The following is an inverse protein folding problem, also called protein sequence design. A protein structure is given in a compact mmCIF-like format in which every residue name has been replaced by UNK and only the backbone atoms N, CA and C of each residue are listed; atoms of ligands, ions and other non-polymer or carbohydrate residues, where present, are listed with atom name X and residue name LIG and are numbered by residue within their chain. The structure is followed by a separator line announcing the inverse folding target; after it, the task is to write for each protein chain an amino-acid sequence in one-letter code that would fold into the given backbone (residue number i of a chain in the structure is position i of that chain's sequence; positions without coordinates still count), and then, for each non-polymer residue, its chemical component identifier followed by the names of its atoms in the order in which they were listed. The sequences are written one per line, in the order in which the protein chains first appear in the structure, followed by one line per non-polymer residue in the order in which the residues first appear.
data_IF_281742746898
#
_entry.id   IF_281742746898
#
_cell.length_a   1.000
_cell.length_b   1.000
_cell.length_c   1.000
_cell.angle_alpha   90.00
_cell.angle_beta   90.00
_cell.angle_gamma   90.00
#
_symmetry.space_group_name_H-M   'P 1'
#
loop_
_entity.id
_entity.type
_entity.pdbx_description
1 polymer ?
#
# COMPACT_ATOMS: atom_id res chain seq x y z
N UNK A 1 10.30 -24.73 12.70
CA UNK A 1 10.09 -23.80 11.82
C UNK A 1 9.80 -23.71 10.16
N UNK A 2 8.94 -23.68 10.09
CA UNK A 2 8.43 -23.80 7.82
C UNK A 2 8.66 -22.61 7.60
N UNK A 3 9.62 -22.31 6.41
CA UNK A 3 10.15 -21.58 5.91
C UNK A 3 8.50 -20.47 5.04
N UNK A 4 8.26 -21.25 4.94
CA UNK A 4 6.27 -20.45 4.23
C UNK A 4 5.88 -19.72 5.49
N UNK A 5 5.47 -20.19 6.69
CA UNK A 5 5.05 -19.50 7.78
C UNK A 5 5.83 -18.32 7.99
N UNK A 6 7.20 -18.14 7.61
CA UNK A 6 8.42 -16.76 7.74
C UNK A 6 7.64 -15.97 6.94
N UNK A 7 7.72 -16.26 5.44
CA UNK A 7 7.36 -15.91 4.38
C UNK A 7 5.48 -15.01 4.01
N UNK A 8 4.91 -15.55 5.17
CA UNK A 8 3.45 -14.97 5.27
C UNK A 8 3.09 -14.22 6.41
N UNK A 9 4.00 -14.55 7.66
CA UNK A 9 4.26 -13.70 8.70
C UNK A 9 4.43 -11.92 8.10
N UNK A 10 6.05 -11.94 7.41
CA UNK A 10 6.35 -10.83 6.76
C UNK A 10 5.60 -10.25 5.78
N UNK A 11 4.49 -11.04 4.99
CA UNK A 11 3.66 -10.01 4.31
C UNK A 11 2.79 -9.73 5.08
N UNK A 12 2.06 -9.94 5.88
CA UNK A 12 1.19 -9.57 6.79
C UNK A 12 1.95 -8.51 7.62
N UNK A 13 2.77 -8.44 8.13
CA UNK A 13 3.32 -7.17 8.74
C UNK A 13 3.37 -6.14 7.96
N UNK A 14 3.98 -6.49 6.68
CA UNK A 14 3.70 -5.54 5.55
C UNK A 14 2.45 -4.69 5.16
N UNK A 15 1.35 -5.51 5.00
CA UNK A 15 0.16 -4.94 4.56
C UNK A 15 -0.51 -4.31 6.08
N UNK A 16 -0.24 -4.50 7.04
CA UNK A 16 -0.79 -4.00 8.83
C UNK A 16 0.38 -2.54 8.48
N UNK A 17 1.73 -2.80 8.14
CA UNK A 17 2.65 -1.35 8.47
C UNK A 17 1.42 -0.25 7.18
N UNK A 18 1.35 -0.78 6.02
CA UNK A 18 0.73 0.07 4.78
C UNK A 18 -0.63 0.64 5.33
N UNK A 19 -1.61 -0.48 5.84
CA UNK A 19 -2.39 0.03 6.45
C UNK A 19 -2.51 1.25 7.87
N UNK A 20 -1.20 0.61 8.98
CA UNK A 20 -1.03 2.34 9.29
C UNK A 20 -0.97 3.82 9.03
N UNK A 21 -0.08 3.45 7.82
CA UNK A 21 0.11 4.98 6.98
C UNK A 21 -0.68 5.12 6.56
N UNK A 22 -1.84 4.76 6.06
CA UNK A 22 -3.34 5.10 5.29
C UNK A 22 -3.78 5.37 6.61
N UNK A 23 -4.36 4.83 8.07
CA UNK A 23 -4.92 5.47 8.46
C UNK A 23 -4.27 6.63 9.28
N UNK A 24 -3.14 7.08 9.10
CA UNK A 24 -2.60 7.92 9.27
C UNK A 24 -2.73 9.49 8.74
N UNK A 25 -3.18 9.32 7.56
CA UNK A 25 -3.49 9.85 6.14
C UNK A 25 -4.99 10.69 5.93
N UNK A 26 -5.20 11.33 6.25
CA UNK A 26 -6.62 12.00 5.86
C UNK A 26 -7.07 11.88 4.54
N UNK A 27 -6.51 11.75 3.93
CA UNK A 27 -7.09 12.32 2.47
C UNK A 27 -7.29 10.23 2.07
N UNK A 28 -6.50 9.36 2.85
CA UNK A 28 -6.73 7.98 3.07
C UNK A 28 -7.87 7.61 3.76
N UNK A 29 -8.90 8.69 4.58
CA UNK A 29 -10.17 8.22 5.21
C UNK A 29 -11.28 7.49 3.86
N UNK A 30 -12.22 6.99 4.39
CA UNK A 30 -12.97 6.21 3.58
C UNK A 30 -13.82 7.80 2.75
N UNK A 31 -14.17 7.72 1.63
CA UNK A 31 -14.61 8.90 0.87
C UNK A 31 -13.73 9.97 0.72
N UNK A 32 -12.34 10.13 1.43
CA UNK A 32 -11.00 11.31 1.09
C UNK A 32 -10.56 10.95 -0.49
N UNK A 33 -9.71 12.33 -0.94
CA UNK A 33 -9.13 11.89 -2.08
C UNK A 33 -8.16 10.55 -2.80
N UNK A 34 -7.91 10.14 -2.03
CA UNK A 34 -6.82 9.14 -1.81
C UNK A 34 -5.38 9.66 -1.61
N UNK A 35 -4.37 8.37 -1.23
CA UNK A 35 -2.92 8.88 -1.01
C UNK A 35 -2.36 7.82 -2.20
N UNK A 36 -1.49 9.20 -2.86
CA UNK A 36 -0.41 8.97 -3.79
C UNK A 36 0.29 6.95 -3.65
N UNK A 37 0.62 6.03 -4.20
CA UNK A 37 1.10 5.49 -3.84
C UNK A 37 2.95 5.45 -3.90
N UNK A 38 2.92 6.41 -4.18
CA UNK A 38 4.20 6.89 -4.05
C UNK A 38 4.88 7.60 -2.33
N UNK A 39 3.74 8.18 -1.92
CA UNK A 39 3.53 8.99 -0.72
C UNK A 39 3.40 7.85 0.86
N UNK A 40 2.56 6.65 0.14
CA UNK A 40 2.18 5.76 0.66
C UNK A 40 3.73 5.23 1.09
N UNK A 41 4.80 4.73 -0.29
CA UNK A 41 6.01 4.01 -0.30
C UNK A 41 6.70 4.52 0.71
N UNK A 42 6.77 6.10 0.61
CA UNK A 42 7.73 7.07 1.13
C UNK A 42 7.27 7.40 2.86
N UNK A 43 6.03 7.33 3.29
CA UNK A 43 5.98 7.43 4.36
C UNK A 43 6.17 5.96 5.02
N UNK A 44 5.72 4.80 4.51
CA UNK A 44 6.24 3.45 4.88
C UNK A 44 7.69 3.02 5.22
N UNK A 45 8.24 4.11 4.62
CA UNK A 45 9.67 3.90 4.40
C UNK A 45 9.89 2.62 3.30
N UNK A 46 9.00 2.29 2.88
CA UNK A 46 9.59 1.34 1.41
C UNK A 46 9.60 2.08 0.31
N UNK A 47 10.41 3.41 0.67
CA UNK A 47 10.82 4.15 -0.52
C UNK A 47 12.68 4.04 -0.07
N UNK A 48 12.99 3.80 -1.19
CA UNK A 48 14.61 3.75 -1.55
C UNK A 48 14.57 4.94 -2.60
N UNK A 49 15.48 6.21 -2.89
CA UNK A 49 15.72 7.11 -3.45
C UNK A 49 17.07 6.62 -4.38
N UNK A 50 16.52 5.59 -4.87
CA UNK A 50 17.00 4.57 -6.21
C UNK A 50 16.95 3.17 -6.49
N UNK A 51 16.54 2.85 -5.47
CA UNK A 51 16.27 1.07 -6.38
C UNK A 51 14.46 1.03 -6.04
N UNK A 52 14.26 0.57 -7.32
CA UNK A 52 12.48 0.24 -7.85
C UNK A 52 11.75 -0.57 -7.48
N UNK A 53 12.71 -1.28 -6.75
CA UNK A 53 12.52 -2.90 -5.95
C UNK A 53 11.37 -2.75 -4.34
N UNK A 54 11.27 -1.51 -3.85
CA UNK A 54 10.91 -1.08 -2.74
C UNK A 54 9.04 -0.67 -3.08
N UNK A 55 9.57 0.00 -4.19
CA UNK A 55 8.03 1.19 -4.75
C UNK A 55 7.26 -0.40 -5.36
N UNK A 56 8.14 -1.19 -6.31
CA UNK A 56 7.46 -2.68 -6.27
C UNK A 56 6.56 -3.61 -5.53
N UNK A 57 7.19 -3.44 -4.29
CA UNK A 57 6.60 -4.16 -3.25
C UNK A 57 5.66 -3.09 -2.63
N UNK A 58 5.84 -2.27 -2.41
CA UNK A 58 4.57 -1.50 -1.87
C UNK A 58 3.65 -1.74 -3.12
N UNK A 59 3.24 -1.72 -4.13
CA UNK A 59 2.63 -2.21 -5.45
C UNK A 59 1.52 -3.24 -5.32
N UNK A 60 2.60 -4.18 -4.76
CA UNK A 60 1.47 -5.38 -4.53
C UNK A 60 0.97 -5.75 -3.36
N UNK A 61 1.81 -5.18 -2.21
CA UNK A 61 1.09 -5.12 -1.05
C UNK A 61 -0.99 -4.58 -1.39
N UNK A 62 -0.68 -3.04 -1.55
CA UNK A 62 -1.37 -2.47 -2.42
C UNK A 62 -2.84 -3.47 -2.94
N UNK A 63 -2.08 -4.07 -3.78
CA UNK A 63 -3.13 -4.86 -4.73
C UNK A 63 -3.74 -6.03 -3.77
N UNK A 64 -3.47 -6.79 -2.76
CA UNK A 64 -3.48 -7.90 -2.10
C UNK A 64 -4.28 -7.17 -1.26
N UNK A 65 -4.02 -5.92 -0.57
CA UNK A 65 -5.16 -5.28 0.67
C UNK A 65 -6.30 -5.05 0.03
N UNK A 66 -5.94 -4.41 -1.68
CA UNK A 66 -7.47 -4.43 -2.36
C UNK A 66 -7.79 -5.76 -2.60
N UNK A 67 -7.25 -6.65 -3.10
CA UNK A 67 -7.94 -7.79 -2.99
C UNK A 67 -8.72 -8.73 -1.76
N UNK A 68 -7.92 -8.19 -0.93
CA UNK A 68 -8.94 -8.45 0.40
C UNK A 68 -9.67 -7.04 1.27
N UNK A 69 -10.44 -6.40 0.23
CA UNK A 69 -11.16 -5.35 0.33
C UNK A 69 -11.21 -4.06 1.25
N UNK A 70 -9.53 -4.20 1.75
CA UNK A 70 -9.12 -3.38 3.18
C UNK A 70 -9.26 -1.76 2.94
N UNK A 71 -9.00 -2.05 1.21
CA UNK A 71 -8.68 -0.57 0.61
C UNK A 71 -9.14 -0.44 -0.99
N UNK A 72 -9.51 0.78 -1.28
CA UNK A 72 -10.01 1.05 -2.36
C UNK A 72 -9.12 1.65 -3.37
N UNK A 73 -8.86 1.27 -4.75
CA UNK A 73 -8.14 2.52 -6.13
C UNK A 73 -9.19 3.46 -5.95
N UNK A 74 -8.57 4.87 -6.22
CA UNK A 74 -9.42 5.93 -6.32
C UNK A 74 -9.41 6.10 -8.08
N UNK A 75 -7.93 6.23 -8.20
CA UNK A 75 -7.53 6.42 -9.33
C UNK A 75 -6.50 6.02 -10.06
N UNK A 76 -6.73 5.22 -11.07
CA UNK A 76 -5.89 4.51 -11.78
C UNK A 76 -5.17 5.17 -13.09
N UNK A 77 -3.77 5.48 -12.46
CA UNK A 77 -3.07 6.02 -13.98
C UNK A 77 -2.25 5.17 -14.60
N UNK A 78 -3.32 4.78 -15.74
CA UNK A 78 -2.55 3.43 -16.74
C UNK A 78 -0.76 3.17 -16.83
N UNK A 79 -0.43 4.26 -16.56
CA UNK A 79 0.85 4.33 -17.03
C UNK A 79 2.07 4.92 -15.89
N UNK A 80 1.59 5.21 -15.03
CA UNK A 80 2.89 5.41 -14.00
C UNK A 80 1.97 4.96 -12.54
N UNK A 81 2.40 3.77 -11.98
CA UNK A 81 1.70 3.15 -10.59
C UNK A 81 1.90 4.18 -9.56
N UNK A 82 2.92 4.89 -9.38
CA UNK A 82 3.55 6.35 -9.21
C UNK A 82 2.59 6.92 -8.37
N UNK A 83 1.43 7.40 -9.53
CA UNK A 83 0.16 8.04 -9.31
C UNK A 83 -1.20 7.44 -8.97
N UNK A 84 -1.34 5.85 -9.08
CA UNK A 84 -1.99 5.20 -8.60
C UNK A 84 -2.89 5.85 -7.22
N UNK A 85 -4.01 6.37 -6.51
CA UNK A 85 -4.35 6.90 -5.18
C UNK A 85 -4.86 5.60 -4.79
N UNK A 86 -4.75 4.87 -3.47
CA UNK A 86 -5.35 4.77 -2.87
C UNK A 86 -5.97 5.00 -1.38
N UNK A 87 -7.06 4.42 -1.05
CA UNK A 87 -7.91 4.54 0.51
C UNK A 87 -8.43 3.98 0.82
N UNK A 88 -8.26 3.87 2.22
CA UNK A 88 -8.94 2.71 3.10
C UNK A 88 -11.08 2.50 2.90
N UNK A 89 -11.01 1.06 2.70
CA UNK A 89 -12.67 0.58 2.74
C UNK A 89 -13.40 1.07 3.33
N UNK A 90 -14.80 1.61 3.32
CA UNK A 90 -15.49 1.57 4.73
C UNK A 90 -16.27 0.90 5.56
N UNK A 91 -15.61 -0.43 5.18
CA UNK A 91 -16.74 -1.45 5.36
C UNK A 91 -16.62 -1.76 6.95
#
# INVERSE_FOLDING_TARGET
MNLHQRGTELINGLKDHILEVLRGHPDAEPGGTGVFQEEIARRGGLHNMGTGELDHTCGEMLRLLHKENLIELVEDAEQDEKRKRWRLNSR
#
